data_IF_418543736905
#
_entry.id   IF_418543736905
#
_cell.length_a   1.000
_cell.length_b   1.000
_cell.length_c   1.000
_cell.angle_alpha   90.00
_cell.angle_beta   90.00
_cell.angle_gamma   90.00
#
_symmetry.space_group_name_H-M   'P 1'
#
loop_
_entity.id
_entity.type
_entity.pdbx_description
1 polymer ?
#
# COMPACT_ATOMS: atom_id res chain seq x y z
N UNK A 1 -1.71 -25.54 -0.56
CA UNK A 1 -2.50 -24.67 0.24
C UNK A 1 -3.36 -24.27 -1.20
N UNK A 2 -4.64 -25.13 -1.37
CA UNK A 2 -5.98 -25.12 -2.08
C UNK A 2 -7.08 -24.01 -1.73
N UNK A 3 -7.05 -23.32 -2.70
CA UNK A 3 -7.73 -21.90 -3.01
C UNK A 3 -8.76 -22.11 -2.37
N UNK A 4 -9.45 -21.39 -1.29
CA UNK A 4 -10.56 -20.82 -0.73
C UNK A 4 -11.53 -20.59 -1.99
N UNK A 5 -11.64 -20.83 -2.76
CA UNK A 5 -11.98 -20.34 -4.00
C UNK A 5 -13.34 -21.68 -4.48
N UNK A 6 -13.98 -21.66 -3.87
CA UNK A 6 -15.50 -23.25 -4.04
C UNK A 6 -16.34 -21.59 -4.87
N UNK A 7 -16.91 -22.33 -5.87
CA UNK A 7 -17.26 -21.35 -6.84
C UNK A 7 -18.77 -21.46 -6.71
N UNK A 8 -19.08 -21.94 -5.55
CA UNK A 8 -20.73 -21.99 -5.63
C UNK A 8 -21.20 -21.06 -4.37
N UNK A 9 -22.70 -21.03 -4.69
CA UNK A 9 -23.02 -20.01 -3.72
C UNK A 9 -23.24 -20.79 -2.02
N UNK A 10 -23.73 -22.31 -2.30
CA UNK A 10 -24.23 -23.00 -1.35
C UNK A 10 -23.02 -23.20 -0.63
N UNK A 11 -21.45 -23.39 -0.82
CA UNK A 11 -20.41 -23.77 0.04
C UNK A 11 -20.38 -22.21 1.25
N UNK A 12 -21.36 -22.51 1.83
CA UNK A 12 -21.04 -21.44 3.14
C UNK A 12 -20.00 -22.18 4.30
N UNK A 13 -18.49 -21.26 4.83
CA UNK A 13 -17.79 -21.87 5.39
C UNK A 13 -18.80 -22.00 6.75
N UNK A 14 -17.91 -22.86 7.46
CA UNK A 14 -17.70 -22.63 9.06
C UNK A 14 -17.72 -20.90 9.68
N UNK A 15 -18.93 -20.57 10.30
CA UNK A 15 -18.90 -19.29 10.91
C UNK A 15 -19.19 -18.03 9.87
N UNK A 16 -19.23 -18.31 8.64
CA UNK A 16 -19.58 -17.63 7.54
C UNK A 16 -20.71 -16.66 7.78
N UNK A 17 -20.59 -15.44 7.85
CA UNK A 17 -22.06 -14.46 7.74
C UNK A 17 -21.86 -13.64 6.18
N UNK A 18 -22.69 -13.68 5.78
CA UNK A 18 -23.33 -13.04 4.51
C UNK A 18 -24.37 -11.68 4.98
N UNK A 19 -23.92 -10.60 4.96
CA UNK A 19 -24.56 -8.86 4.45
C UNK A 19 -24.44 -8.79 2.93
N UNK A 20 -25.39 -7.58 2.79
CA UNK A 20 -25.98 -7.16 1.54
C UNK A 20 -25.07 -5.87 1.34
N UNK A 21 -24.49 -5.39 0.42
CA UNK A 21 -23.55 -4.46 0.54
C UNK A 21 -24.26 -3.48 -0.01
N UNK A 22 -24.51 -2.17 0.72
CA UNK A 22 -24.74 -1.06 0.48
C UNK A 22 -25.06 -0.81 -0.66
N UNK A 23 -25.78 0.37 -1.23
CA UNK A 23 -25.94 0.12 -2.21
C UNK A 23 -26.06 -0.59 -3.88
N UNK A 24 -25.87 -1.89 -3.66
CA UNK A 24 -25.85 -2.97 -4.16
C UNK A 24 -26.97 -4.10 -4.11
N UNK A 25 -28.36 -3.78 -4.48
CA UNK A 25 -29.49 -5.10 -4.41
C UNK A 25 -28.65 -6.28 -4.52
N UNK A 26 -27.59 -6.37 -5.32
CA UNK A 26 -27.60 -8.11 -6.06
C UNK A 26 -26.06 -8.73 -5.56
N UNK A 27 -25.48 -7.52 -4.49
CA UNK A 27 -24.13 -7.93 -4.36
C UNK A 27 -24.01 -7.99 -3.10
N UNK A 28 -23.19 -9.12 -1.96
CA UNK A 28 -23.13 -9.60 -0.59
C UNK A 28 -21.70 -9.76 -0.45
N UNK A 29 -21.13 -9.67 0.66
CA UNK A 29 -20.04 -9.22 1.17
C UNK A 29 -20.23 -10.57 2.93
N UNK A 30 -19.04 -11.57 2.52
CA UNK A 30 -19.08 -12.21 3.70
C UNK A 30 -17.91 -11.88 4.76
N UNK A 31 -18.35 -12.27 6.17
CA UNK A 31 -17.43 -12.06 7.00
C UNK A 31 -15.98 -12.53 6.84
N UNK A 32 -16.22 -13.36 6.06
CA UNK A 32 -14.45 -13.95 5.60
C UNK A 32 -13.78 -13.15 4.73
N UNK A 33 -14.61 -12.17 3.56
CA UNK A 33 -13.91 -11.32 2.55
C UNK A 33 -14.27 -11.65 1.51
N UNK A 34 -15.15 -12.76 1.43
CA UNK A 34 -15.42 -13.65 0.15
C UNK A 34 -16.89 -12.59 -0.02
N UNK A 35 -17.07 -12.55 -2.22
CA UNK A 35 -17.90 -11.46 -2.91
C UNK A 35 -19.26 -12.50 -3.27
N UNK A 36 -20.44 -12.29 -3.20
CA UNK A 36 -21.09 -12.95 -4.17
C UNK A 36 -22.35 -12.41 -4.63
N UNK A 37 -22.85 -12.51 -5.91
CA UNK A 37 -23.66 -12.17 -6.19
C UNK A 37 -24.88 -12.99 -5.93
N UNK A 38 -26.34 -12.54 -6.38
CA UNK A 38 -27.72 -13.63 -5.84
C UNK A 38 -27.70 -13.69 -7.41
N UNK A 39 -28.99 -14.83 -6.73
CA UNK A 39 -30.03 -14.87 -8.72
C UNK A 39 -30.72 -13.93 -8.71
N UNK A 40 -31.04 -13.76 -9.77
CA UNK A 40 -31.63 -12.38 -10.50
C UNK A 40 -31.89 -12.92 -11.86
N UNK A 41 -32.85 -12.24 -12.25
CA UNK A 41 -33.45 -11.96 -13.69
C UNK A 41 -32.48 -10.39 -14.14
N UNK A 42 -32.38 -10.58 -15.45
CA UNK A 42 -31.59 -9.61 -16.17
C UNK A 42 -32.10 -9.75 -17.47
N UNK A 43 -32.75 -7.91 -18.07
CA UNK A 43 -32.65 -7.65 -19.04
C UNK A 43 -31.78 -8.31 -20.39
N UNK A 44 -31.36 -8.68 -21.14
CA UNK A 44 -30.49 -8.90 -22.54
C UNK A 44 -31.29 -8.42 -23.72
N UNK A 45 -30.47 -6.73 -23.94
CA UNK A 45 -30.68 -5.84 -25.15
C UNK A 45 -30.27 -7.44 -25.91
N UNK A 46 -30.72 -7.37 -26.99
CA UNK A 46 -30.47 -7.76 -28.49
C UNK A 46 -30.45 -6.75 -29.34
N UNK A 47 -29.35 -6.77 -30.64
CA UNK A 47 -29.23 -5.97 -31.71
C UNK A 47 -30.54 -5.81 -32.61
N UNK A 48 -31.08 -6.99 -32.75
CA UNK A 48 -31.92 -7.29 -33.85
C UNK A 48 -33.31 -7.92 -33.73
N UNK A 49 -33.55 -8.63 -31.89
CA UNK A 49 -34.73 -9.52 -31.99
C UNK A 49 -34.81 -8.64 -30.62
N UNK A 50 -36.43 -9.17 -29.77
CA UNK A 50 -37.09 -9.09 -28.51
C UNK A 50 -35.89 -8.69 -27.46
N UNK A 51 -35.69 -7.89 -26.87
CA UNK A 51 -35.22 -8.22 -25.23
C UNK A 51 -35.81 -9.09 -24.77
N UNK A 52 -34.84 -10.18 -24.09
CA UNK A 52 -35.42 -11.53 -23.73
C UNK A 52 -34.93 -11.06 -21.68
N UNK A 53 -35.81 -11.62 -21.08
CA UNK A 53 -35.20 -11.23 -19.49
C UNK A 53 -34.74 -13.33 -19.51
N UNK A 54 -33.45 -13.35 -18.99
CA UNK A 54 -32.75 -14.26 -18.37
C UNK A 54 -32.47 -14.45 -16.88
N UNK A 55 -32.43 -15.77 -16.26
CA UNK A 55 -32.17 -15.96 -15.07
C UNK A 55 -30.63 -16.07 -15.33
N UNK A 56 -29.66 -15.70 -14.02
CA UNK A 56 -28.70 -15.16 -14.06
C UNK A 56 -28.19 -15.94 -12.80
N UNK A 57 -27.65 -17.03 -12.65
CA UNK A 57 -27.42 -17.41 -11.39
C UNK A 57 -25.97 -16.53 -10.45
N UNK A 58 -26.53 -16.69 -9.06
CA UNK A 58 -25.38 -16.06 -8.65
C UNK A 58 -24.40 -16.66 -8.47
N UNK A 59 -23.71 -16.20 -7.99
CA UNK A 59 -21.69 -16.70 -7.97
C UNK A 59 -20.83 -15.98 -7.26
N UNK A 60 -19.79 -16.71 -6.25
CA UNK A 60 -18.59 -16.01 -5.96
C UNK A 60 -17.88 -15.26 -6.94
N UNK A 61 -17.89 -14.17 -6.88
CA UNK A 61 -16.49 -13.47 -7.41
C UNK A 61 -15.33 -13.63 -7.19
N UNK A 62 -14.47 -13.52 -8.67
CA UNK A 62 -13.00 -13.66 -8.69
C UNK A 62 -12.40 -12.43 -7.92
N UNK A 63 -11.81 -12.54 -7.24
CA UNK A 63 -10.93 -11.47 -6.76
C UNK A 63 -9.31 -11.30 -7.44
N UNK A 64 -8.94 -10.07 -7.19
CA UNK A 64 -7.80 -9.99 -8.34
C UNK A 64 -6.96 -9.01 -6.94
N UNK A 65 -5.51 -9.03 -7.04
CA UNK A 65 -4.92 -8.50 -6.20
C UNK A 65 -4.12 -7.49 -7.29
N UNK A 66 -3.96 -6.25 -6.41
CA UNK A 66 -3.90 -5.01 -7.39
C UNK A 66 -2.09 -4.72 -6.92
N UNK A 67 -1.28 -3.77 -7.04
CA UNK A 67 0.27 -4.23 -7.31
C UNK A 67 0.88 -3.88 -5.94
N UNK A 68 0.04 -3.44 -4.53
CA UNK A 68 0.15 -3.48 -3.48
C UNK A 68 -0.26 -4.33 -2.84
N UNK A 69 -0.34 -5.56 -2.62
CA UNK A 69 -0.95 -6.86 -2.56
C UNK A 69 -2.24 -7.21 -1.91
N UNK A 70 -3.28 -5.77 -2.32
CA UNK A 70 -4.73 -6.07 -1.43
C UNK A 70 -5.44 -6.17 -2.71
N UNK A 71 -6.43 -7.17 -2.29
CA UNK A 71 -8.03 -8.43 -3.16
C UNK A 71 -8.72 -7.37 -2.99
N UNK A 72 -8.95 -7.36 -4.48
CA UNK A 72 -10.09 -5.83 -5.15
C UNK A 72 -11.25 -7.04 -6.15
N UNK A 73 -12.40 -6.69 -6.14
CA UNK A 73 -13.80 -7.46 -7.06
C UNK A 73 -13.96 -6.04 -7.61
N UNK A 74 -15.00 -6.30 -8.52
CA UNK A 74 -15.73 -5.49 -9.45
C UNK A 74 -17.35 -5.66 -8.95
N UNK A 75 -17.77 -4.47 -8.62
CA UNK A 75 -19.48 -5.04 -8.47
C UNK A 75 -20.09 -3.76 -9.14
N UNK A 76 -21.65 -3.80 -8.92
CA UNK A 76 -22.17 -3.05 -9.78
C UNK A 76 -23.13 -2.52 -9.30
N UNK A 77 -23.28 -0.92 -8.84
CA UNK A 77 -24.11 -0.48 -7.94
C UNK A 77 -25.35 0.01 -8.21
N UNK A 78 -26.52 0.06 -7.98
CA UNK A 78 -27.79 -0.05 -7.80
C UNK A 78 -28.25 1.30 -9.25
N UNK A 79 -27.05 2.50 -9.22
CA UNK A 79 -26.88 3.43 -10.08
C UNK A 79 -26.67 2.48 -11.51
N UNK A 80 -26.43 1.79 -11.70
CA UNK A 80 -25.62 1.21 -12.75
C UNK A 80 -23.81 1.13 -12.94
N UNK A 81 -23.49 2.36 -11.65
CA UNK A 81 -22.26 2.64 -11.87
C UNK A 81 -21.27 1.12 -11.62
N UNK A 82 -20.06 1.18 -12.61
CA UNK A 82 -19.27 -0.42 -12.14
C UNK A 82 -18.37 0.58 -11.91
N UNK A 83 -17.80 -0.30 -10.45
CA UNK A 83 -16.51 0.13 -9.73
C UNK A 83 -15.73 -0.91 -9.37
N UNK A 84 -14.47 -0.98 -9.21
CA UNK A 84 -13.47 -2.42 -8.92
C UNK A 84 -13.20 -1.89 -7.65
N UNK A 85 -13.33 -2.34 -6.20
CA UNK A 85 -13.43 -1.70 -4.92
C UNK A 85 -12.50 -3.13 -3.82
N UNK A 86 -11.86 -2.52 -2.97
CA UNK A 86 -11.12 -3.32 -1.99
C UNK A 86 -12.17 -4.21 -1.53
N UNK A 87 -11.59 -4.93 -1.03
CA UNK A 87 -12.39 -6.11 -0.33
C UNK A 87 -12.40 -5.83 1.19
N UNK A 88 -11.41 -5.57 1.61
CA UNK A 88 -11.46 -5.01 3.31
C UNK A 88 -12.22 -3.78 3.30
N UNK A 89 -12.65 -2.91 2.48
CA UNK A 89 -13.45 -1.77 2.67
C UNK A 89 -14.83 -2.11 2.52
N UNK A 90 -15.11 -3.49 1.87
CA UNK A 90 -16.59 -3.76 1.24
C UNK A 90 -16.92 -4.27 2.79
N UNK A 91 -15.92 -5.14 3.88
CA UNK A 91 -16.01 -6.01 4.71
C UNK A 91 -16.02 -5.09 5.79
N UNK A 92 -14.94 -4.49 5.97
CA UNK A 92 -15.30 -3.12 7.61
C UNK A 92 -16.58 -2.21 7.02
N UNK A 93 -17.06 -1.99 6.24
CA UNK A 93 -17.91 -1.20 6.06
C UNK A 93 -19.26 -2.03 6.17
N UNK A 94 -19.40 -3.17 5.53
CA UNK A 94 -20.58 -3.40 5.75
C UNK A 94 -20.52 -4.38 7.02
N UNK A 95 -19.93 -4.37 7.72
CA UNK A 95 -19.83 -5.47 9.45
C UNK A 95 -19.72 -4.53 10.36
N UNK A 96 -18.92 -3.45 10.12
CA UNK A 96 -18.66 -2.73 11.06
C UNK A 96 -19.18 -0.89 10.85
N UNK A 97 -19.41 -0.58 10.32
CA UNK A 97 -19.66 0.69 9.69
C UNK A 97 -19.19 1.52 8.82
N UNK A 98 -19.29 2.69 8.72
CA UNK A 98 -18.29 3.85 8.24
C UNK A 98 -17.62 4.37 9.96
N UNK A 99 -16.56 5.09 9.28
CA UNK A 99 -15.70 5.47 10.50
C UNK A 99 -15.14 6.63 10.03
N UNK A 100 -15.05 7.54 11.48
CA UNK A 100 -14.32 9.00 11.21
C UNK A 100 -12.72 8.45 10.82
N UNK A 101 -12.09 7.59 11.48
CA UNK A 101 -10.90 7.16 11.08
C UNK A 101 -10.35 6.80 9.31
N UNK A 102 -9.53 6.95 8.98
CA UNK A 102 -9.32 6.94 7.24
C UNK A 102 -8.89 6.08 6.72
N UNK A 103 -8.04 4.98 7.64
CA UNK A 103 -7.45 3.96 6.97
C UNK A 103 -8.18 2.49 7.76
N UNK A 104 -7.78 1.46 7.05
CA UNK A 104 -7.93 0.14 7.56
C UNK A 104 -6.53 -0.64 7.58
N UNK A 105 -6.40 -0.83 9.03
CA UNK A 105 -5.48 -2.13 9.70
C UNK A 105 -5.75 -3.26 9.20
N UNK A 106 -4.90 -4.55 8.91
CA UNK A 106 -5.24 -5.77 8.62
C UNK A 106 -3.83 -6.06 10.10
N UNK A 107 -5.04 -7.03 11.25
CA UNK A 107 -4.13 -7.07 12.64
C UNK A 107 -2.80 -8.15 12.45
N UNK A 108 -2.80 -9.58 11.59
CA UNK A 108 -1.99 -9.75 10.87
C UNK A 108 -0.64 -9.47 10.13
N UNK A 109 -0.96 -8.21 9.35
CA UNK A 109 -0.13 -7.68 8.51
C UNK A 109 -0.49 -8.72 6.96
N UNK A 110 -1.47 -9.19 7.07
CA UNK A 110 -1.73 -9.92 5.98
C UNK A 110 -2.92 -9.61 5.21
N UNK A 111 -2.64 -9.11 3.74
CA UNK A 111 -3.21 -8.41 3.01
C UNK A 111 -4.64 -9.29 2.56
N UNK A 112 -4.36 -10.60 2.45
CA UNK A 112 -5.38 -11.74 1.77
C UNK A 112 -6.15 -11.64 2.80
N UNK A 113 -6.54 -11.56 3.85
CA UNK A 113 -6.84 -11.81 5.07
C UNK A 113 -8.23 -11.16 5.50
N UNK A 114 -8.63 -10.66 5.03
CA UNK A 114 -9.78 -9.99 4.77
C UNK A 114 -10.83 -9.91 5.70
N UNK A 115 -11.01 -11.08 6.53
CA UNK A 115 -11.58 -11.48 7.62
C UNK A 115 -12.72 -10.37 8.67
N UNK A 116 -13.59 -10.40 8.69
CA UNK A 116 -14.19 -8.80 9.63
C UNK A 116 -13.15 -8.92 10.63
N UNK A 117 -12.70 -10.12 11.48
CA UNK A 117 -11.90 -10.23 12.77
C UNK A 117 -10.78 -10.04 12.57
N UNK A 118 -10.39 -9.36 11.57
CA UNK A 118 -8.70 -9.17 11.16
C UNK A 118 -8.61 -7.67 10.91
N UNK A 119 -9.36 -7.32 10.71
CA UNK A 119 -9.64 -5.79 10.10
C UNK A 119 -10.05 -4.95 11.46
N UNK A 120 -9.73 -3.91 11.34
CA UNK A 120 -9.92 -2.66 12.26
C UNK A 120 -9.63 -1.36 11.48
N UNK A 121 -10.75 -0.32 11.87
CA UNK A 121 -9.91 1.22 11.59
C UNK A 121 -9.06 1.76 12.19
N UNK A 122 -8.35 2.74 11.49
CA UNK A 122 -7.47 2.96 12.30
C UNK A 122 -6.74 4.35 11.49
N UNK A 123 -6.08 5.49 12.61
CA UNK A 123 -5.65 6.78 12.20
C UNK A 123 -4.16 5.96 11.08
N UNK A 124 -3.68 7.14 10.54
CA UNK A 124 -2.70 7.00 9.92
C UNK A 124 -1.09 7.09 10.07
N UNK A 125 -1.08 7.55 11.33
CA UNK A 125 0.10 7.25 12.70
C UNK A 125 0.14 5.77 12.92
N UNK A 126 -1.04 5.44 13.50
CA UNK A 126 -0.81 4.29 14.40
C UNK A 126 -1.06 3.16 13.06
N UNK A 127 -1.50 3.30 11.87
CA UNK A 127 -0.97 2.29 10.89
C UNK A 127 0.17 2.25 10.09
N UNK A 128 1.03 3.61 10.23
CA UNK A 128 1.92 3.61 9.50
C UNK A 128 3.42 2.95 10.41
N UNK A 129 2.76 3.00 12.11
CA UNK A 129 3.65 2.39 12.84
C UNK A 129 3.66 0.46 13.60
N UNK A 130 2.16 0.20 12.93
CA UNK A 130 1.94 -1.18 13.41
C UNK A 130 2.42 -1.74 12.60
N UNK A 131 2.65 -3.29 13.42
CA UNK A 131 4.12 -4.14 13.04
C UNK A 131 5.20 -4.23 12.89
N UNK A 132 6.09 -4.85 12.21
CA UNK A 132 7.25 -4.87 11.64
C UNK A 132 7.61 -3.94 10.45
N UNK A 133 6.67 -3.26 10.55
CA UNK A 133 7.33 -2.35 9.05
C UNK A 133 8.26 -1.37 9.06
N UNK A 134 8.28 -0.55 10.32
CA UNK A 134 9.24 0.25 10.58
C UNK A 134 10.79 -0.01 11.07
N UNK A 135 10.88 -1.75 11.43
CA UNK A 135 11.30 -2.65 11.42
C UNK A 135 12.40 -2.73 10.32
N UNK A 136 11.52 -3.77 9.34
CA UNK A 136 11.25 -3.78 7.86
C UNK A 136 12.20 -2.70 7.22
N UNK A 137 11.61 -1.53 7.09
CA UNK A 137 12.33 -0.26 6.67
C UNK A 137 13.45 -0.18 6.93
N UNK A 138 14.18 -0.55 8.48
CA UNK A 138 15.62 0.39 9.20
C UNK A 138 16.46 -0.90 8.52
N UNK A 139 16.28 -2.41 8.29
CA UNK A 139 17.24 -3.28 8.20
C UNK A 139 17.34 -3.20 6.75
N UNK A 140 16.15 -3.12 5.65
CA UNK A 140 16.59 -2.80 4.34
C UNK A 140 17.87 -1.60 4.09
N UNK A 141 17.84 -0.69 5.19
CA UNK A 141 18.34 0.75 4.91
C UNK A 141 20.11 0.65 5.32
N UNK A 142 19.93 -0.58 6.42
CA UNK A 142 21.34 -1.12 7.33
C UNK A 142 21.94 -1.89 5.63
N UNK A 143 21.39 -2.58 5.10
CA UNK A 143 22.01 -3.52 4.23
C UNK A 143 21.74 -2.99 3.11
N UNK A 144 21.26 -1.57 2.64
CA UNK A 144 21.11 -1.09 1.52
C UNK A 144 21.35 0.20 1.36
N UNK A 145 22.66 0.81 1.89
CA UNK A 145 22.73 2.32 2.34
C UNK A 145 22.71 2.89 1.27
N UNK A 146 22.02 3.91 1.32
CA UNK A 146 22.45 5.25 0.20
C UNK A 146 23.64 5.22 0.01
N UNK A 147 24.29 4.88 -1.30
CA UNK A 147 26.08 5.60 -1.55
C UNK A 147 25.76 7.16 -2.09
N UNK A 148 26.12 7.84 -0.52
CA UNK A 148 26.32 9.10 -0.75
C UNK A 148 27.51 9.31 -1.70
N UNK A 149 27.10 10.86 -2.02
CA UNK A 149 28.40 10.93 -3.05
C UNK A 149 29.70 11.17 -2.38
N UNK A 150 30.76 10.98 -2.80
CA UNK A 150 32.26 10.60 -2.25
C UNK A 150 32.50 11.99 -2.41
N UNK A 151 33.08 12.44 -1.72
CA UNK A 151 33.49 13.87 -1.23
C UNK A 151 35.28 13.41 -0.96
N UNK A 152 35.96 14.54 -1.65
CA UNK A 152 37.47 14.64 -1.44
C UNK A 152 37.98 15.73 -0.45
N UNK A 153 39.02 16.07 0.32
CA UNK A 153 38.74 16.82 1.11
C UNK A 153 40.44 17.43 0.62
N UNK A 154 41.21 18.30 0.54
CA UNK A 154 41.96 19.41 -0.48
C UNK A 154 42.68 20.11 0.62
N UNK A 155 43.82 20.29 0.70
CA UNK A 155 44.51 21.35 1.02
C UNK A 155 44.30 22.32 0.75
N UNK A 156 44.90 23.93 0.94
CA UNK A 156 44.42 25.15 0.27
C UNK A 156 45.52 24.60 -1.20
N UNK A 157 46.69 24.86 -0.96
CA UNK A 157 46.96 24.57 -2.37
C UNK A 157 47.01 23.43 -3.05
N UNK A 158 45.76 22.99 -2.83
CA UNK A 158 44.90 21.99 -3.99
C UNK A 158 45.52 20.35 -4.15
N UNK A 159 46.10 20.03 -3.06
CA UNK A 159 46.91 18.39 -2.80
C UNK A 159 45.55 17.70 -2.00
N UNK A 160 45.23 16.40 -2.71
CA UNK A 160 44.18 15.39 -2.34
C UNK A 160 44.88 15.27 -0.68
N UNK A 161 44.39 14.93 -0.09
CA UNK A 161 44.54 14.78 1.80
C UNK A 161 43.57 13.74 1.72
N UNK A 162 42.52 13.40 1.73
CA UNK A 162 41.38 11.99 1.96
C UNK A 162 40.16 11.90 1.16
N UNK A 163 39.79 10.71 0.92
CA UNK A 163 37.97 10.72 0.37
C UNK A 163 37.57 9.69 1.24
N UNK A 164 36.06 10.55 1.25
CA UNK A 164 35.09 10.00 2.04
C UNK A 164 33.89 9.59 1.40
N UNK A 165 33.55 8.32 2.23
CA UNK A 165 32.07 8.18 1.53
C UNK A 165 30.98 8.39 1.06
N UNK A 166 30.68 9.75 2.46
CA UNK A 166 29.83 10.59 1.91
C UNK A 166 30.06 12.12 2.58
N UNK A 167 28.96 12.65 2.49
CA UNK A 167 29.19 14.74 3.58
C UNK A 167 28.98 13.73 4.86
N UNK A 168 28.21 12.97 5.36
CA UNK A 168 28.23 12.81 6.63
C UNK A 168 29.22 12.16 7.32
N UNK A 169 30.36 11.08 6.80
CA UNK A 169 31.37 10.60 6.89
C UNK A 169 31.96 11.24 6.40
N UNK A 170 32.85 12.49 6.03
CA UNK A 170 33.10 13.85 6.09
C UNK A 170 33.40 14.35 7.68
N UNK A 171 32.33 14.88 7.81
CA UNK A 171 31.82 15.58 8.97
C UNK A 171 32.16 14.53 10.08
N UNK A 172 31.85 13.25 10.10
CA UNK A 172 32.12 12.74 11.80
C UNK A 172 33.51 12.39 11.28
N UNK A 173 34.80 12.45 10.40
CA UNK A 173 35.83 12.14 10.99
C UNK A 173 36.51 13.38 11.19
N UNK A 174 36.38 14.44 10.70
CA UNK A 174 36.85 15.34 10.44
C UNK A 174 36.37 16.68 11.92
N UNK A 175 35.27 16.38 12.09
CA UNK A 175 34.69 17.27 13.05
C UNK A 175 33.82 18.29 12.88
N UNK A 176 34.08 18.98 11.42
CA UNK A 176 33.23 19.98 10.76
C UNK A 176 31.69 19.79 10.20
N UNK A 177 31.41 21.24 10.51
CA UNK A 177 29.93 20.99 9.75
C UNK A 177 29.28 20.26 8.68
N UNK A 178 28.77 19.46 8.93
CA UNK A 178 28.00 18.75 7.81
C UNK A 178 27.04 19.75 6.61
N UNK A 179 26.93 20.68 7.36
CA UNK A 179 26.40 21.84 6.09
C UNK A 179 27.69 22.64 5.36
N UNK A 180 28.59 22.83 6.06
CA UNK A 180 29.60 23.75 5.79
C UNK A 180 30.25 22.71 4.92
N UNK A 181 30.60 21.69 4.88
CA UNK A 181 30.81 20.55 3.87
C UNK A 181 29.89 20.76 2.67
N UNK A 182 28.59 20.01 2.86
CA UNK A 182 27.88 20.06 1.60
C UNK A 182 27.59 21.62 0.98
N UNK A 183 27.84 23.02 1.74
CA UNK A 183 27.58 23.93 0.89
C UNK A 183 28.85 24.03 0.14
N UNK A 184 29.93 23.97 0.75
CA UNK A 184 31.38 23.51 -0.20
C UNK A 184 30.97 23.35 -1.26
N UNK A 185 30.92 21.69 -1.69
CA UNK A 185 30.65 20.65 -2.27
C UNK A 185 29.76 20.89 -3.34
N UNK A 186 28.82 21.59 -3.07
CA UNK A 186 27.40 22.01 -4.11
C UNK A 186 28.00 23.69 -4.39
N UNK A 187 29.30 23.94 -4.14
CA UNK A 187 29.69 25.70 -4.88
C UNK A 187 29.16 26.59 -4.25
N UNK A 188 28.79 26.48 -3.01
CA UNK A 188 27.95 27.75 -2.61
C UNK A 188 29.19 28.78 -2.23
N UNK A 189 29.51 30.20 -2.68
CA UNK A 189 30.34 30.57 -2.75
C UNK A 189 30.39 31.57 -1.11
N UNK A 190 29.82 31.27 -0.18
CA UNK A 190 29.36 31.65 1.13
C UNK A 190 31.07 31.51 2.04
N UNK A 191 32.02 29.91 1.62
CA UNK A 191 32.41 29.21 2.63
C UNK A 191 34.00 29.24 1.06
N UNK A 192 34.87 30.16 1.31
CA UNK A 192 36.60 29.57 0.53
C UNK A 192 36.88 28.13 0.74
N UNK A 193 36.94 27.98 2.37
CA UNK A 193 37.21 26.95 3.24
C UNK A 193 36.76 26.45 4.14
N UNK A 194 36.58 25.51 4.59
CA UNK A 194 35.88 24.64 5.72
C UNK A 194 37.28 23.84 6.84
N UNK A 195 37.61 25.02 8.06
CA UNK A 195 38.48 24.43 8.20
C UNK A 195 39.82 24.82 7.83
N UNK A 196 40.15 25.31 6.96
CA UNK A 196 41.66 25.32 6.35
C UNK A 196 41.51 24.49 5.13
N UNK A 197 40.95 23.85 4.79
CA UNK A 197 40.54 23.12 3.83
C UNK A 197 39.25 22.51 2.56
N UNK A 198 39.42 22.42 1.26
CA UNK A 198 38.38 22.13 0.27
C UNK A 198 37.97 21.04 0.29
N UNK A 199 36.39 21.11 0.49
CA UNK A 199 35.60 19.92 0.21
C UNK A 199 35.17 20.15 -1.72
N UNK A 200 35.36 19.19 -2.12
CA UNK A 200 34.59 18.76 -3.39
C UNK A 200 33.69 17.14 -3.76
N UNK A 201 32.81 16.96 -4.63
CA UNK A 201 32.20 16.12 -5.24
C UNK A 201 33.48 15.30 -5.64
N UNK A 202 33.67 14.24 -5.35
CA UNK A 202 34.57 12.91 -6.63
C UNK A 202 33.41 12.04 -7.75
#
# INVERSE_FOLDING_TARGET
MEGIWKNRIDDTLPHEQWKLINGCSNYYVSSLGRVKTSDRYSSRKRKNRKDDVVFVKGKILKQSENKDGYLRCCIIYDNGEKKSVYVHRLVIKTFLGDSTLPQINHIDENKHNNSVENLEWCDVKYNANYGNRNTKISDYQHSHPKKGKCVKMFSLDGKEIETFCSVHDAARRTGFSMGNISGMCNGSNKYSHVGGYIFKFG
#
